data_IF_115272431740
#
_entry.id   IF_115272431740
#
_cell.length_a   1.000
_cell.length_b   1.000
_cell.length_c   1.000
_cell.angle_alpha   90.00
_cell.angle_beta   90.00
_cell.angle_gamma   90.00
#
_symmetry.space_group_name_H-M   'P 1'
#
loop_
_entity.id
_entity.type
_entity.pdbx_description
1 polymer ?
#
# COMPACT_ATOMS: atom_id res chain seq x y z
N UNK A 1 2.02 -4.54 -8.68
CA UNK A 1 1.53 -2.87 -9.52
C UNK A 1 2.26 -2.83 -10.73
N UNK A 2 3.36 -3.61 -11.13
CA UNK A 2 3.87 -2.99 -12.30
C UNK A 2 3.27 -2.94 -13.91
N UNK A 3 2.29 -3.42 -13.93
CA UNK A 3 1.44 -4.21 -14.79
C UNK A 3 0.28 -2.28 -14.97
N UNK A 4 0.03 -1.72 -13.83
CA UNK A 4 -0.41 -0.53 -13.62
C UNK A 4 0.16 0.56 -13.82
N UNK A 5 1.61 0.51 -13.34
CA UNK A 5 2.48 1.46 -13.82
C UNK A 5 2.50 1.87 -14.95
N UNK A 6 2.95 0.46 -15.74
CA UNK A 6 3.24 0.40 -17.49
C UNK A 6 2.10 1.27 -17.97
N UNK A 7 0.86 0.65 -17.73
CA UNK A 7 -0.52 0.93 -18.64
C UNK A 7 -0.53 2.67 -18.29
N UNK A 8 -0.41 2.70 -17.08
CA UNK A 8 -0.76 4.73 -16.44
C UNK A 8 -0.08 5.34 -17.47
N UNK A 9 1.59 4.95 -17.44
CA UNK A 9 2.63 5.58 -17.95
C UNK A 9 2.46 5.65 -19.57
N UNK A 10 1.46 4.62 -20.26
CA UNK A 10 0.88 4.57 -21.40
C UNK A 10 -0.16 4.80 -21.77
N UNK A 11 -0.87 5.88 -20.75
CA UNK A 11 -1.87 6.25 -21.05
C UNK A 11 -2.94 5.17 -21.65
N UNK A 12 -2.94 3.88 -21.11
CA UNK A 12 -3.84 2.70 -21.57
C UNK A 12 -4.65 2.53 -19.89
N UNK A 13 -4.47 2.77 -18.73
CA UNK A 13 -5.32 3.01 -17.76
C UNK A 13 -5.01 4.00 -17.02
N UNK A 14 -6.58 4.41 -16.18
CA UNK A 14 -6.63 5.77 -15.89
C UNK A 14 -5.84 6.36 -14.60
N UNK A 15 -5.75 4.91 -13.66
CA UNK A 15 -5.53 4.64 -12.28
C UNK A 15 -5.48 3.63 -11.33
N UNK A 16 -4.48 3.69 -10.12
CA UNK A 16 -4.64 2.36 -9.82
C UNK A 16 -4.45 2.49 -7.76
N UNK A 17 -4.78 1.48 -7.05
CA UNK A 17 -4.90 2.25 -5.52
C UNK A 17 -3.88 1.32 -5.03
N UNK A 18 -2.90 2.36 -4.67
CA UNK A 18 -1.38 1.91 -3.73
C UNK A 18 -1.70 1.72 -2.14
N UNK A 19 -1.69 0.31 -1.68
CA UNK A 19 -1.81 -0.27 -0.13
C UNK A 19 -0.71 -0.18 -0.28
N UNK A 20 0.15 -0.07 0.78
CA UNK A 20 1.77 0.15 0.98
C UNK A 20 1.51 -0.88 2.17
N UNK A 21 2.58 -2.40 1.74
CA UNK A 21 2.35 -3.32 2.71
C UNK A 21 3.44 -3.05 3.80
N UNK A 22 4.61 -1.96 3.73
CA UNK A 22 5.66 -2.26 4.66
C UNK A 22 4.85 -1.35 5.75
N UNK A 23 4.22 -0.55 5.43
CA UNK A 23 3.13 0.32 6.95
C UNK A 23 2.07 -0.93 7.38
N UNK A 24 1.84 -1.62 6.33
CA UNK A 24 0.82 -2.74 6.92
C UNK A 24 1.88 -3.50 8.08
N UNK A 25 2.67 -3.93 7.72
CA UNK A 25 3.60 -4.65 8.09
C UNK A 25 4.48 -3.94 9.67
N UNK A 26 4.59 -2.91 9.34
CA UNK A 26 5.11 -2.30 10.91
C UNK A 26 3.77 -2.03 11.17
N UNK A 27 2.15 -1.72 11.19
CA UNK A 27 1.40 -1.64 11.81
C UNK A 27 0.88 -2.61 12.40
N UNK A 28 1.07 -4.11 11.93
CA UNK A 28 1.35 -5.39 12.55
C UNK A 28 2.17 -5.93 13.62
N UNK A 29 3.32 -4.92 13.28
CA UNK A 29 4.53 -5.29 13.63
C UNK A 29 3.90 -4.63 15.53
N UNK A 30 3.84 -3.32 15.26
CA UNK A 30 3.73 -2.79 17.28
C UNK A 30 2.67 -3.03 17.59
N UNK A 31 0.95 -3.94 16.91
CA UNK A 31 0.36 -4.39 17.76
C UNK A 31 0.73 -5.74 18.34
N UNK A 32 1.65 -6.72 17.48
CA UNK A 32 2.45 -7.56 18.02
C UNK A 32 2.65 -7.66 19.56
N UNK A 33 3.48 -6.29 19.47
CA UNK A 33 4.69 -5.84 20.36
C UNK A 33 3.47 -5.56 21.85
N UNK A 34 2.88 -4.80 21.50
CA UNK A 34 2.03 -4.40 22.37
C UNK A 34 1.35 -5.47 23.13
N UNK A 35 0.74 -6.05 22.29
CA UNK A 35 -0.44 -7.39 22.71
C UNK A 35 0.63 -8.36 23.74
N UNK A 36 1.90 -8.26 23.31
CA UNK A 36 3.73 -9.33 23.97
C UNK A 36 3.10 -8.29 25.33
N UNK A 37 3.35 -7.58 25.15
CA UNK A 37 3.46 -6.18 26.47
C UNK A 37 2.53 -6.55 27.51
N UNK A 38 1.09 -7.09 26.90
CA UNK A 38 -0.16 -7.20 27.74
C UNK A 38 -0.39 -5.36 28.11
N UNK A 39 0.21 -5.41 26.64
CA UNK A 39 -0.87 -3.33 26.77
C UNK A 39 -2.31 -4.07 25.60
N UNK A 40 -2.72 -2.43 26.14
CA UNK A 40 -4.04 -2.30 24.75
C UNK A 40 -3.49 -1.94 23.93
N UNK A 41 -3.81 -2.44 22.59
CA UNK A 41 -3.51 -2.21 21.29
C UNK A 41 -3.90 -0.64 21.19
N UNK A 42 -2.46 0.14 20.25
CA UNK A 42 -3.02 1.60 19.63
C UNK A 42 -3.48 1.69 18.53
N UNK A 43 -3.93 3.08 18.53
CA UNK A 43 -4.45 3.62 16.58
C UNK A 43 -5.59 2.91 15.99
N UNK A 44 -6.14 2.10 17.12
CA UNK A 44 -7.55 1.38 16.41
C UNK A 44 -8.86 2.81 15.74
N UNK A 45 -9.03 2.77 14.47
CA UNK A 45 -10.01 3.75 14.10
C UNK A 45 -11.18 3.01 13.52
N UNK A 46 -11.66 1.71 13.56
CA UNK A 46 -12.15 0.81 12.98
C UNK A 46 -12.79 -0.15 13.97
N UNK A 47 -13.94 -0.58 13.43
CA UNK A 47 -14.95 -1.84 13.72
C UNK A 47 -15.21 -2.70 12.50
N UNK A 48 -14.68 -3.90 12.57
CA UNK A 48 -15.07 -4.84 11.74
C UNK A 48 -16.53 -6.05 12.40
N UNK A 49 -17.41 -5.85 12.32
CA UNK A 49 -18.49 -7.08 12.21
C UNK A 49 -18.19 -8.50 11.91
N UNK A 50 -17.72 -9.36 12.42
CA UNK A 50 -17.36 -10.57 12.23
C UNK A 50 -18.07 -11.62 11.74
N UNK A 51 -19.59 -11.25 12.20
CA UNK A 51 -21.04 -12.15 13.02
C UNK A 51 -20.66 -12.84 13.97
N UNK A 52 -19.98 -12.22 14.74
CA UNK A 52 -20.17 -12.67 16.16
C UNK A 52 -19.52 -11.09 16.90
N UNK A 53 -18.55 -10.34 16.57
CA UNK A 53 -18.62 -9.54 17.61
C UNK A 53 -18.04 -8.17 16.77
N UNK A 54 -17.87 -6.81 17.32
CA UNK A 54 -17.19 -5.94 16.72
C UNK A 54 -15.57 -6.16 16.87
N UNK A 55 -15.13 -6.23 15.64
CA UNK A 55 -13.20 -6.36 16.03
C UNK A 55 -13.07 -5.31 16.00
N UNK A 56 -12.34 -5.08 17.25
CA UNK A 56 -11.60 -3.23 16.63
C UNK A 56 -10.64 -3.47 15.86
N UNK A 57 -10.45 -2.57 15.16
CA UNK A 57 -9.45 -2.66 13.72
C UNK A 57 -8.81 -1.33 13.78
N UNK A 58 -7.41 -1.56 12.97
CA UNK A 58 -6.38 -0.48 12.87
C UNK A 58 -7.31 -0.05 11.40
N UNK A 59 -7.36 0.82 10.52
CA UNK A 59 -7.74 0.64 8.56
C UNK A 59 -6.63 1.80 8.58
N UNK A 60 -5.86 1.02 7.58
CA UNK A 60 -5.12 2.26 6.70
C UNK A 60 -5.19 2.87 5.72
N UNK A 61 -4.66 3.92 5.11
CA UNK A 61 -5.22 4.81 4.46
C UNK A 61 -4.31 4.10 2.55
N UNK A 62 -5.70 3.84 2.31
CA UNK A 62 -4.94 3.83 0.79
C UNK A 62 -4.39 4.71 -0.17
N UNK A 63 -3.80 4.80 -1.22
CA UNK A 63 -3.36 6.16 -1.95
C UNK A 63 -3.38 5.81 -3.03
N UNK A 64 -4.33 6.65 -3.63
CA UNK A 64 -4.80 7.16 -5.43
C UNK A 64 -3.09 7.21 -6.05
N UNK A 65 -3.00 6.11 -7.33
CA UNK A 65 -1.74 6.59 -7.83
C UNK A 65 -2.32 6.74 -9.14
N UNK A 66 -1.93 7.74 -10.15
CA UNK A 66 -2.31 8.68 -11.49
C UNK A 66 -1.20 8.42 -12.40
N UNK A 67 -1.23 9.56 -13.27
CA UNK A 67 0.01 9.77 -14.16
C UNK A 67 0.83 11.00 -13.33
N UNK A 68 -0.12 11.32 -12.69
CA UNK A 68 0.59 12.76 -12.03
C UNK A 68 2.07 12.28 -10.68
N UNK A 69 1.24 11.24 -9.97
CA UNK A 69 2.46 10.54 -8.95
C UNK A 69 2.64 9.18 -8.66
N UNK A 70 2.96 8.71 -10.35
CA UNK A 70 3.49 7.85 -10.30
C UNK A 70 5.27 7.07 -9.74
N UNK A 71 6.24 8.40 -9.74
CA UNK A 71 6.83 8.69 -8.60
C UNK A 71 6.72 7.94 -7.08
N UNK A 72 6.05 8.41 -6.84
CA UNK A 72 5.23 8.03 -5.25
C UNK A 72 5.74 6.68 -4.57
N UNK A 73 5.27 5.63 -5.92
CA UNK A 73 5.78 4.34 -5.44
C UNK A 73 7.45 4.09 -5.45
N UNK A 74 8.24 5.32 -6.39
CA UNK A 74 9.93 5.22 -5.91
C UNK A 74 9.84 5.41 -3.97
N UNK A 75 9.25 6.64 -4.10
CA UNK A 75 9.13 7.27 -2.98
C UNK A 75 8.68 6.48 -1.45
N UNK A 76 8.27 5.14 -1.63
CA UNK A 76 7.72 4.37 -0.78
C UNK A 76 8.66 2.74 -0.87
N UNK A 77 9.72 2.93 -1.66
CA UNK A 77 11.05 2.10 -1.39
C UNK A 77 9.64 0.68 -2.29
N UNK A 78 8.64 0.91 -2.78
CA UNK A 78 7.84 -0.35 -3.50
C UNK A 78 8.24 -0.83 -4.95
N UNK A 79 8.97 0.17 -5.59
CA UNK A 79 9.82 0.41 -6.76
C UNK A 79 11.22 0.60 -6.46
N UNK A 80 12.29 0.24 -6.73
CA UNK A 80 13.65 0.79 -7.51
C UNK A 80 13.89 1.85 -8.68
N UNK A 81 14.38 2.75 -8.33
CA UNK A 81 14.13 4.02 -9.61
C UNK A 81 14.64 3.49 -11.05
N UNK A 82 15.54 2.19 -10.78
CA UNK A 82 15.41 1.47 -12.18
C UNK A 82 14.65 0.57 -12.48
N UNK A 83 13.95 -0.16 -11.59
CA UNK A 83 12.40 -0.64 -12.16
C UNK A 83 11.50 0.05 -12.74
N UNK A 84 11.34 1.38 -12.05
CA UNK A 84 10.39 2.38 -12.76
C UNK A 84 10.56 2.85 -13.66
N UNK A 85 11.96 3.42 -13.86
CA UNK A 85 12.05 3.73 -15.58
C UNK A 85 11.96 2.99 -16.48
N UNK A 86 12.54 1.62 -16.70
CA UNK A 86 12.12 0.29 -17.62
C UNK A 86 10.82 -0.14 -17.63
N UNK A 87 9.42 0.48 -16.81
CA UNK A 87 8.09 0.31 -16.26
C UNK A 87 7.79 1.50 -17.44
N UNK A 88 8.05 2.73 -17.47
CA UNK A 88 7.32 3.90 -17.91
C UNK A 88 7.71 3.99 -18.99
N UNK A 89 9.50 3.82 -19.75
CA UNK A 89 9.66 3.79 -20.75
C UNK A 89 8.78 2.91 -21.84
N UNK A 90 8.70 1.78 -21.30
CA UNK A 90 7.33 0.74 -22.06
C UNK A 90 8.98 -0.25 -22.28
N UNK A 91 9.81 -0.61 -21.62
CA UNK A 91 10.82 -1.13 -21.96
C UNK A 91 10.65 -3.01 -21.36
N UNK A 92 9.61 -3.12 -20.66
CA UNK A 92 9.27 -4.45 -20.23
C UNK A 92 7.86 -4.41 -19.99
N UNK A 93 7.27 -4.27 -20.93
CA UNK A 93 5.74 -4.84 -21.32
C UNK A 93 5.68 -6.56 -21.22
N UNK A 94 5.40 -7.01 -20.86
CA UNK A 94 5.41 -8.51 -20.92
C UNK A 94 3.83 -8.16 -21.23
#
# INVERSE_FOLDING_TARGET
>A
MEIAVSNIAAGKQGETVFKNVNELADAVYDMIIEIAEGKEVTGINGKFNNNNIDVPSKLLDPQNITIENLNDLVKANYLTQERFDKLTKGEDVR
#
